data_IF_262324104206
#
_entry.id   IF_262324104206
#
_cell.length_a   1.000
_cell.length_b   1.000
_cell.length_c   1.000
_cell.angle_alpha   90.00
_cell.angle_beta   90.00
_cell.angle_gamma   90.00
#
_symmetry.space_group_name_H-M   'P 1'
#
loop_
_entity.id
_entity.type
_entity.pdbx_description
1 polymer ?
#
# COMPACT_ATOMS: atom_id res chain seq x y z
N UNK A 1 23.56 -25.03 -1.76
CA UNK A 1 23.03 -23.98 -0.36
C UNK A 1 22.76 -22.53 -0.45
N UNK A 2 21.02 -22.40 -0.97
CA UNK A 2 19.93 -21.45 -1.69
C UNK A 2 20.48 -20.59 -0.43
N UNK A 3 20.66 -19.47 -0.78
CA UNK A 3 20.74 -18.31 0.18
C UNK A 3 18.40 -18.10 -0.25
N UNK A 4 17.85 -18.17 1.08
CA UNK A 4 16.47 -17.69 0.37
C UNK A 4 16.44 -16.35 -0.14
N UNK A 5 15.62 -15.77 -1.29
CA UNK A 5 15.82 -14.51 -1.90
C UNK A 5 14.90 -13.59 -1.04
N UNK A 6 16.21 -13.18 0.15
CA UNK A 6 15.51 -12.04 0.46
C UNK A 6 14.17 -11.24 0.36
N UNK A 7 13.06 -11.12 0.49
CA UNK A 7 11.96 -10.98 0.15
C UNK A 7 11.74 -9.20 0.85
N UNK A 8 11.95 -8.17 -0.05
CA UNK A 8 11.71 -7.11 0.72
C UNK A 8 10.68 -6.96 1.16
N UNK A 9 9.80 -7.45 2.06
CA UNK A 9 8.75 -6.76 2.70
C UNK A 9 8.85 -5.56 3.05
N UNK A 10 7.61 -4.95 3.46
CA UNK A 10 7.17 -3.87 4.08
C UNK A 10 5.52 -4.07 5.19
N UNK A 11 6.08 -4.30 6.39
CA UNK A 11 4.64 -5.13 7.13
C UNK A 11 3.86 -3.69 7.57
N UNK A 12 2.32 -3.41 7.60
CA UNK A 12 1.78 -2.88 7.75
C UNK A 12 1.07 -3.22 8.88
N UNK A 13 -0.04 -2.75 9.89
CA UNK A 13 -0.67 -3.32 10.45
C UNK A 13 -1.97 -4.61 10.32
N UNK A 14 -2.47 -4.34 9.27
CA UNK A 14 -2.99 -5.67 8.31
C UNK A 14 -2.96 -5.84 6.94
N UNK A 15 -1.47 -5.59 6.61
CA UNK A 15 -1.25 -6.13 5.15
C UNK A 15 0.39 -6.03 5.39
N UNK A 16 0.56 -6.95 4.22
CA UNK A 16 2.36 -6.57 3.81
C UNK A 16 2.62 -6.58 2.68
N UNK A 17 3.36 -5.68 2.49
CA UNK A 17 3.72 -5.27 0.79
C UNK A 17 4.64 -6.12 0.63
N UNK A 18 5.26 -6.58 -0.53
CA UNK A 18 5.84 -7.26 -0.99
C UNK A 18 6.45 -6.83 -2.69
N UNK A 19 7.41 -6.46 -1.90
CA UNK A 19 8.32 -5.22 -3.24
C UNK A 19 9.41 -5.97 -4.21
N UNK A 20 9.31 -7.37 -3.74
CA UNK A 20 11.18 -7.29 -4.54
C UNK A 20 11.15 -7.45 -6.14
N UNK A 21 9.62 -7.23 -6.64
CA UNK A 21 9.74 -7.29 -8.35
C UNK A 21 8.86 -5.55 -8.99
N UNK A 22 8.95 -5.08 -7.73
CA UNK A 22 8.35 -3.52 -8.10
C UNK A 22 9.91 -2.59 -8.12
N UNK A 23 9.55 -1.54 -9.32
CA UNK A 23 10.39 -0.57 -9.63
C UNK A 23 10.42 0.37 -8.78
N UNK A 24 9.08 0.68 -7.88
CA UNK A 24 9.10 1.66 -6.65
C UNK A 24 8.61 1.02 -5.89
N UNK A 25 9.50 0.59 -4.91
CA UNK A 25 9.74 0.18 -3.69
C UNK A 25 8.65 1.27 -2.91
N UNK A 26 8.01 0.65 -1.10
CA UNK A 26 7.54 1.50 -0.60
C UNK A 26 8.66 2.76 0.22
N UNK A 27 7.94 3.65 0.01
CA UNK A 27 9.00 5.44 0.13
C UNK A 27 7.91 6.01 1.30
N UNK A 28 8.81 6.69 2.34
CA UNK A 28 8.13 7.13 3.12
C UNK A 28 7.30 8.27 2.52
N UNK A 29 7.14 8.99 1.40
CA UNK A 29 6.33 9.83 0.58
C UNK A 29 4.22 9.29 0.25
N UNK A 30 4.93 8.34 0.06
CA UNK A 30 3.50 6.98 -0.76
C UNK A 30 3.08 6.51 1.09
N UNK A 31 3.85 6.23 2.00
CA UNK A 31 2.97 6.21 3.12
C UNK A 31 2.57 7.65 3.97
N UNK A 32 3.18 9.07 3.91
CA UNK A 32 2.56 10.27 4.01
C UNK A 32 1.16 10.59 3.20
N UNK A 33 1.53 10.38 2.05
CA UNK A 33 0.32 10.63 1.53
C UNK A 33 -0.91 9.98 1.94
N UNK A 34 -0.72 7.85 1.44
CA UNK A 34 -1.69 7.23 2.62
C UNK A 34 -2.29 7.93 3.49
N UNK A 35 -1.54 8.56 4.38
CA UNK A 35 -2.15 8.65 6.00
C UNK A 35 -2.67 10.24 5.84
N UNK A 36 -2.32 11.06 4.77
CA UNK A 36 -2.81 12.14 4.77
C UNK A 36 -4.59 12.49 4.28
N UNK A 37 -4.30 11.54 3.55
CA UNK A 37 -5.43 11.77 2.56
C UNK A 37 -7.01 11.57 3.35
N UNK A 38 -8.00 12.41 3.05
CA UNK A 38 -9.19 12.50 4.04
C UNK A 38 -10.12 11.06 3.75
N UNK A 39 -10.68 10.55 4.82
CA UNK A 39 -11.39 9.15 4.82
C UNK A 39 -12.48 9.27 5.32
N UNK A 40 -13.19 10.56 6.04
CA UNK A 40 -14.69 10.29 6.59
C UNK A 40 -15.72 10.42 5.04
N UNK A 41 -16.32 9.60 5.11
CA UNK A 41 -17.91 9.47 4.57
C UNK A 41 -17.21 8.77 2.82
N UNK A 42 -16.08 8.54 2.82
CA UNK A 42 -15.31 7.98 1.54
C UNK A 42 -16.20 6.71 1.12
N UNK A 43 -16.62 6.46 -0.27
CA UNK A 43 -17.12 5.30 -0.47
C UNK A 43 -16.76 4.77 -1.94
N UNK A 44 -16.09 5.48 -2.89
CA UNK A 44 -15.36 5.35 -3.66
C UNK A 44 -13.83 5.96 -4.11
N UNK A 45 -12.87 5.09 -4.22
CA UNK A 45 -11.15 5.63 -4.26
C UNK A 45 -11.08 4.79 -5.49
N UNK A 46 -10.27 5.77 -6.15
CA UNK A 46 -9.21 5.47 -7.32
C UNK A 46 -7.65 5.55 -7.41
N UNK A 47 -6.91 4.64 -7.53
CA UNK A 47 -5.21 4.94 -7.68
C UNK A 47 -5.13 4.62 -8.75
N UNK A 48 -4.99 5.91 -9.08
CA UNK A 48 -4.00 5.96 -10.37
C UNK A 48 -2.12 6.35 -10.07
N UNK A 49 -1.73 5.12 -11.14
CA UNK A 49 -0.46 4.51 -11.18
C UNK A 49 -0.38 3.91 -10.01
N UNK A 50 -1.29 2.90 -9.75
CA UNK A 50 -0.99 2.04 -8.36
C UNK A 50 0.15 1.17 -7.78
N UNK A 51 1.10 1.11 -8.46
CA UNK A 51 2.23 0.38 -8.44
C UNK A 51 2.42 -0.55 -8.05
N UNK A 52 2.57 -0.78 -6.32
CA UNK A 52 3.15 -1.47 -5.23
C UNK A 52 1.55 -1.95 -4.69
N UNK A 53 0.50 -1.35 -5.33
CA UNK A 53 -1.04 -1.07 -4.04
C UNK A 53 -0.51 -0.37 -3.26
N UNK A 54 0.30 0.23 -2.90
CA UNK A 54 0.14 1.04 -1.20
C UNK A 54 -0.75 1.45 -1.03
N UNK A 55 -1.11 2.19 -1.41
CA UNK A 55 -2.29 3.55 -1.39
C UNK A 55 -3.36 2.68 -1.52
N UNK A 56 -3.93 2.00 -2.30
CA UNK A 56 -4.95 1.53 -2.48
C UNK A 56 -5.18 0.35 -1.20
N UNK A 57 -4.42 -0.14 -1.04
CA UNK A 57 -3.98 -1.51 0.46
C UNK A 57 -4.29 -0.16 2.21
N UNK A 58 -3.34 0.80 2.17
CA UNK A 58 -3.89 1.89 2.75
C UNK A 58 -5.02 2.16 2.75
N UNK A 59 -5.71 2.25 1.98
CA UNK A 59 -7.13 3.16 2.27
C UNK A 59 -8.33 1.70 2.50
N UNK A 60 -8.02 1.04 1.83
CA UNK A 60 -8.79 -0.06 2.32
C UNK A 60 -8.73 -0.50 3.78
N UNK A 61 -7.37 -0.27 4.23
CA UNK A 61 -7.26 -0.61 5.80
C UNK A 61 -8.41 0.27 6.51
N UNK A 62 -8.16 1.95 6.20
CA UNK A 62 -8.52 3.03 6.63
C UNK A 62 -10.64 2.97 6.48
N UNK A 63 -10.40 2.94 5.29
CA UNK A 63 -12.04 3.00 4.65
C UNK A 63 -12.74 1.29 4.27
N UNK A 64 -13.34 0.79 4.81
CA UNK A 64 -13.23 -0.76 4.28
C UNK A 64 -14.37 -1.18 3.99
N UNK A 65 -15.24 -0.15 3.89
CA UNK A 65 -16.54 -0.34 2.61
C UNK A 65 -16.44 0.90 1.66
N UNK A 66 -15.34 1.25 1.35
CA UNK A 66 -14.86 1.83 0.12
C UNK A 66 -14.90 1.05 -1.15
N UNK A 67 -14.90 1.81 -2.30
CA UNK A 67 -14.99 0.52 -3.61
C UNK A 67 -13.47 1.10 -3.71
N UNK A 68 -12.76 0.22 -4.07
CA UNK A 68 -10.97 0.58 -4.38
C UNK A 68 -10.47 0.55 -5.44
#
# INVERSE_FOLDING_TARGET
MTVPPMTTQFRFKQFTVCQDRCAMKVGTDGVLLGTWAPTQGVTAVLDVGTGTGLLALMLAQRVPHAAI
#
